data_IF_436375476419
#
_entry.id   IF_436375476419
#
_cell.length_a   1.000
_cell.length_b   1.000
_cell.length_c   1.000
_cell.angle_alpha   90.00
_cell.angle_beta   90.00
_cell.angle_gamma   90.00
#
_symmetry.space_group_name_H-M   'P 1'
#
loop_
_entity.id
_entity.type
_entity.pdbx_description
1 polymer ?
#
# COMPACT_ATOMS: atom_id res chain seq x y z
N UNK A 1 -54.60 31.24 7.75
CA UNK A 1 -53.66 30.38 8.41
C UNK A 1 -52.43 31.00 7.86
N UNK A 2 -51.58 31.34 8.11
CA UNK A 2 -50.61 32.06 7.84
C UNK A 2 -49.16 31.08 8.13
N UNK A 3 -48.90 30.54 6.98
CA UNK A 3 -47.28 29.94 6.76
C UNK A 3 -46.58 30.54 6.54
N UNK A 4 -45.64 30.47 7.94
CA UNK A 4 -44.39 31.12 8.06
C UNK A 4 -43.52 30.42 6.67
N UNK A 5 -43.16 30.83 6.29
CA UNK A 5 -42.12 30.93 4.70
C UNK A 5 -40.81 31.39 5.59
N UNK A 6 -40.13 30.15 6.34
CA UNK A 6 -38.69 30.15 6.60
C UNK A 6 -38.42 30.24 5.22
N UNK A 7 -37.58 30.65 4.65
CA UNK A 7 -36.67 31.28 4.06
C UNK A 7 -35.60 31.27 4.58
N UNK A 8 -34.92 30.12 4.85
CA UNK A 8 -33.54 30.31 5.66
C UNK A 8 -32.74 30.24 4.61
N UNK A 9 -31.93 31.24 4.29
CA UNK A 9 -30.77 31.55 3.30
C UNK A 9 -29.80 30.14 3.54
N UNK A 10 -29.09 29.52 2.19
CA UNK A 10 -28.52 28.97 2.19
C UNK A 10 -29.18 27.17 2.22
N UNK A 11 -30.70 27.30 2.78
CA UNK A 11 -30.89 25.73 3.39
C UNK A 11 -30.89 25.13 1.68
N UNK A 12 -30.38 25.68 0.37
CA UNK A 12 -30.75 24.81 -1.02
C UNK A 12 -28.96 24.17 -0.99
N UNK A 13 -28.20 25.17 -0.58
CA UNK A 13 -27.00 24.42 -0.53
C UNK A 13 -26.37 23.20 0.08
N UNK A 14 -27.16 23.92 1.74
CA UNK A 14 -27.00 22.72 2.95
C UNK A 14 -27.86 21.05 2.33
N UNK A 15 -28.64 21.55 1.88
CA UNK A 15 -29.44 20.17 1.09
C UNK A 15 -28.45 19.78 -0.28
N UNK A 16 -28.05 20.46 -1.09
CA UNK A 16 -27.12 19.88 -2.77
C UNK A 16 -25.94 19.12 -1.77
N UNK A 17 -25.33 19.81 -0.77
CA UNK A 17 -24.17 19.14 -0.33
C UNK A 17 -24.21 17.83 0.32
N UNK A 18 -25.45 17.76 1.19
CA UNK A 18 -26.04 16.58 1.68
C UNK A 18 -26.54 15.24 0.61
N UNK A 19 -27.03 16.04 -0.03
CA UNK A 19 -27.25 14.82 -1.56
C UNK A 19 -26.09 14.66 -2.24
N UNK A 20 -24.79 15.42 -2.47
CA UNK A 20 -23.55 15.57 -3.44
C UNK A 20 -22.57 13.92 -1.87
N UNK A 21 -22.85 13.83 -1.15
CA UNK A 21 -22.39 13.62 0.32
C UNK A 21 -22.90 12.44 0.56
N UNK A 22 -23.62 11.85 0.57
CA UNK A 22 -25.16 11.11 0.56
C UNK A 22 -24.50 9.77 -0.54
N UNK A 23 -24.39 10.34 -1.67
CA UNK A 23 -24.19 9.55 -2.80
C UNK A 23 -22.64 9.42 -3.00
N UNK A 24 -21.54 10.13 -2.64
CA UNK A 24 -20.51 9.58 -2.55
C UNK A 24 -20.31 8.75 -1.32
N UNK A 25 -20.86 8.66 -0.23
CA UNK A 25 -20.72 7.37 0.60
C UNK A 25 -21.37 6.11 0.19
N UNK A 26 -22.78 6.33 -0.88
CA UNK A 26 -22.88 4.84 -1.10
C UNK A 26 -22.64 4.50 -2.48
N UNK A 27 -21.99 5.17 -3.43
CA UNK A 27 -20.34 4.80 -4.79
C UNK A 27 -19.65 4.34 -3.79
N UNK A 28 -19.24 4.90 -2.99
CA UNK A 28 -17.86 4.36 -2.65
C UNK A 28 -17.96 3.01 -1.43
N UNK A 29 -19.02 2.67 -0.75
CA UNK A 29 -19.17 1.80 0.20
C UNK A 29 -19.50 0.46 -0.56
N UNK A 30 -21.04 0.49 -1.58
CA UNK A 30 -21.73 -0.47 -1.97
C UNK A 30 -21.59 -0.81 -3.48
N UNK A 31 -21.44 0.38 -3.91
CA UNK A 31 -21.63 0.20 -5.35
C UNK A 31 -20.40 -0.20 -5.99
N UNK A 32 -19.18 0.77 -5.41
CA UNK A 32 -17.88 0.42 -5.81
C UNK A 32 -17.34 -0.41 -5.67
N UNK A 33 -17.52 -1.10 -4.30
CA UNK A 33 -16.97 -2.62 -4.51
C UNK A 33 -17.90 -4.01 -5.06
N UNK A 34 -18.97 -3.45 -5.33
CA UNK A 34 -19.47 -4.62 -5.93
C UNK A 34 -19.35 -4.63 -7.48
N UNK A 35 -18.81 -3.27 -8.33
CA UNK A 35 -18.82 -2.98 -9.41
C UNK A 35 -17.73 -3.35 -9.62
N UNK A 36 -16.76 -3.08 -8.96
CA UNK A 36 -15.08 -3.54 -8.94
C UNK A 36 -15.01 -5.10 -8.73
N UNK A 37 -15.49 -5.68 -7.86
CA UNK A 37 -15.10 -7.53 -8.33
C UNK A 37 -16.47 -8.03 -9.19
N UNK A 38 -17.49 -7.29 -10.19
CA UNK A 38 -18.09 -7.34 -11.23
C UNK A 38 -16.83 -7.29 -12.45
N UNK A 39 -16.15 -6.35 -12.52
CA UNK A 39 -15.29 -5.96 -13.66
C UNK A 39 -14.18 -6.94 -13.38
N UNK A 40 -13.49 -7.18 -11.99
CA UNK A 40 -12.46 -8.45 -11.80
C UNK A 40 -12.65 -9.58 -12.20
N UNK A 41 -14.16 -10.33 -11.92
CA UNK A 41 -14.89 -11.30 -12.58
C UNK A 41 -14.71 -11.20 -14.46
N UNK A 42 -15.09 -10.12 -14.59
CA UNK A 42 -15.45 -10.09 -16.16
C UNK A 42 -14.11 -10.16 -17.09
N UNK A 43 -13.07 -9.39 -16.20
CA UNK A 43 -11.56 -9.67 -17.04
C UNK A 43 -11.33 -10.64 -16.27
N UNK A 44 -11.30 -11.14 -15.04
CA UNK A 44 -10.83 -13.34 -15.32
C UNK A 44 -11.24 -14.12 -16.16
N UNK A 45 -11.99 -13.92 -16.82
CA UNK A 45 -12.86 -14.82 -17.46
C UNK A 45 -11.87 -14.81 -19.14
N UNK A 46 -11.59 -13.82 -19.20
CA UNK A 46 -10.81 -12.76 -20.20
C UNK A 46 -8.80 -13.51 -19.78
N UNK A 47 -8.41 -14.93 -20.61
CA UNK A 47 -6.83 -14.83 -20.18
C UNK A 47 -5.71 -14.12 -20.39
N UNK A 48 -6.01 -13.51 -21.40
CA UNK A 48 -5.05 -12.41 -22.35
C UNK A 48 -5.24 -10.71 -21.40
N UNK A 49 -6.37 -10.51 -21.37
CA UNK A 49 -7.08 -9.50 -20.90
C UNK A 49 -6.28 -9.71 -19.24
N UNK A 50 -5.91 -10.43 -18.12
CA UNK A 50 -6.09 -10.40 -16.85
C UNK A 50 -4.77 -10.35 -17.44
N UNK A 51 -4.28 -10.96 -17.99
CA UNK A 51 -2.49 -10.67 -17.69
C UNK A 51 -2.09 -9.51 -17.89
N UNK A 52 -2.53 -8.70 -19.12
CA UNK A 52 -2.32 -6.99 -19.50
C UNK A 52 -2.95 -6.36 -18.26
N UNK A 53 -3.74 -6.01 -17.47
CA UNK A 53 -4.35 -5.67 -16.62
C UNK A 53 -3.64 -5.56 -15.23
N UNK A 54 -3.32 -6.80 -14.83
CA UNK A 54 -2.22 -7.06 -13.89
C UNK A 54 -0.99 -6.62 -13.57
N UNK A 55 -0.39 -6.58 -14.90
CA UNK A 55 0.84 -6.06 -15.37
C UNK A 55 0.96 -4.18 -15.33
N UNK A 56 0.16 -3.89 -16.17
CA UNK A 56 -0.56 -2.61 -15.84
C UNK A 56 -0.60 -2.15 -14.46
N UNK A 57 -1.87 -2.78 -13.63
CA UNK A 57 -1.87 -2.51 -12.29
C UNK A 57 -0.42 -2.77 -11.36
N UNK A 58 0.42 -3.74 -11.68
CA UNK A 58 1.74 -3.95 -10.87
C UNK A 58 2.65 -2.45 -11.03
N UNK A 59 2.53 -1.80 -12.42
CA UNK A 59 3.08 -1.02 -12.66
C UNK A 59 2.90 0.26 -11.96
N UNK A 60 1.36 0.26 -12.08
CA UNK A 60 0.85 1.66 -11.69
C UNK A 60 0.91 1.40 -9.67
N UNK A 61 0.86 -0.38 -9.18
CA UNK A 61 0.84 0.12 -7.63
C UNK A 61 2.86 0.31 -7.11
N UNK A 62 3.34 0.07 -8.22
CA UNK A 62 4.74 0.52 -7.72
C UNK A 62 5.28 1.58 -7.79
N UNK A 63 4.49 2.55 -8.92
CA UNK A 63 4.83 4.30 -8.70
C UNK A 63 3.82 4.87 -7.93
N UNK A 64 2.47 4.04 -7.51
CA UNK A 64 1.84 5.15 -6.51
C UNK A 64 2.21 4.60 -4.57
N UNK A 65 2.97 3.77 -4.65
CA UNK A 65 4.06 3.17 -3.25
C UNK A 65 2.90 2.44 -2.82
N UNK A 66 1.68 1.79 -3.40
CA UNK A 66 0.65 1.37 -2.62
C UNK A 66 0.63 0.02 -2.63
N UNK A 67 2.26 -0.73 -2.68
CA UNK A 67 2.70 -2.02 -2.60
C UNK A 67 3.22 -1.40 -0.93
N UNK A 68 2.62 -0.85 0.03
CA UNK A 68 3.20 -0.55 1.42
C UNK A 68 2.65 -1.73 2.48
N UNK A 69 2.64 -2.81 2.11
CA UNK A 69 1.95 -3.50 2.82
C UNK A 69 2.39 -5.03 3.02
N UNK A 70 2.66 -5.79 3.99
CA UNK A 70 3.33 -7.07 4.13
C UNK A 70 4.89 -7.43 3.57
N UNK A 71 5.52 -6.76 3.77
CA UNK A 71 6.72 -7.49 4.24
C UNK A 71 7.54 -6.39 5.16
N UNK A 72 7.35 -6.55 6.25
CA UNK A 72 7.93 -5.47 7.32
C UNK A 72 9.93 -5.90 6.70
N UNK A 73 10.44 -4.56 6.29
CA UNK A 73 11.79 -4.63 5.62
C UNK A 73 11.95 -3.49 7.27
N UNK A 74 12.51 -4.58 8.18
CA UNK A 74 12.48 -3.94 9.34
C UNK A 74 14.03 -3.43 9.14
N UNK A 75 14.34 -1.74 9.52
CA UNK A 75 15.92 -1.02 9.17
C UNK A 75 16.45 -0.96 10.48
N UNK A 76 16.89 -1.66 10.46
CA UNK A 76 18.26 -1.81 11.53
C UNK A 76 19.65 -1.07 12.03
N UNK A 77 20.21 -0.64 12.83
CA UNK A 77 21.36 -0.46 12.67
C UNK A 77 22.51 -0.85 13.03
N UNK A 78 23.59 -1.29 12.23
CA UNK A 78 24.50 -2.58 12.35
C UNK A 78 25.72 -1.73 12.69
N UNK A 79 27.11 -2.45 13.29
CA UNK A 79 28.65 -2.05 12.93
C UNK A 79 28.99 -2.56 11.60
N UNK A 80 29.25 -2.22 10.84
CA UNK A 80 29.88 -2.95 9.48
C UNK A 80 30.98 -2.04 8.36
N UNK A 81 31.82 -2.35 8.03
CA UNK A 81 32.56 -3.38 8.11
C UNK A 81 33.49 -3.65 9.72
N UNK A 82 33.86 -2.60 10.73
CA UNK A 82 34.63 -2.89 11.58
C UNK A 82 33.81 -2.26 13.04
N UNK A 83 34.25 -2.54 14.14
CA UNK A 83 33.44 -1.77 15.17
C UNK A 83 33.27 -0.19 15.48
N UNK A 84 32.28 0.49 15.97
CA UNK A 84 32.37 1.81 15.82
C UNK A 84 32.08 2.66 14.17
N UNK A 85 32.03 1.27 13.13
CA UNK A 85 31.41 2.10 12.09
C UNK A 85 30.19 2.02 11.59
N UNK A 86 28.93 2.34 11.95
CA UNK A 86 27.85 2.47 12.22
C UNK A 86 26.79 2.28 10.59
N UNK A 87 26.17 1.43 10.16
CA UNK A 87 25.33 1.70 8.61
C UNK A 87 24.17 1.26 9.00
N UNK A 88 23.34 1.89 8.12
CA UNK A 88 21.97 1.31 8.23
C UNK A 88 21.25 0.08 7.19
N UNK A 89 20.56 -0.86 7.73
CA UNK A 89 20.45 -2.21 7.04
C UNK A 89 19.47 -2.60 7.01
N UNK A 90 18.62 -3.37 5.74
CA UNK A 90 17.22 -3.83 5.78
C UNK A 90 17.48 -5.06 6.27
N UNK A 91 16.51 -5.56 7.35
CA UNK A 91 16.23 -7.30 7.61
C UNK A 91 15.27 -7.71 5.79
N UNK A 92 15.79 -8.62 5.47
CA UNK A 92 15.11 -9.25 4.11
C UNK A 92 14.32 -10.92 4.93
N UNK A 93 14.97 -11.50 5.59
CA UNK A 93 14.41 -12.45 6.15
C UNK A 93 15.27 -13.03 7.25
N UNK A 94 15.00 -14.08 7.83
CA UNK A 94 15.21 -15.31 9.14
C UNK A 94 15.41 -16.84 8.78
N UNK A 95 16.47 -17.38 9.36
CA UNK A 95 16.45 -18.70 9.26
C UNK A 95 17.03 -19.07 10.39
N UNK A 96 16.71 -20.61 10.85
CA UNK A 96 17.41 -21.33 11.63
C UNK A 96 18.44 -22.25 11.53
N UNK A 97 19.49 -22.47 12.44
CA UNK A 97 20.38 -23.53 12.05
C UNK A 97 19.86 -24.88 12.14
N UNK A 98 20.91 -25.97 11.92
CA UNK A 98 20.17 -27.07 12.88
C UNK A 98 20.08 -27.28 14.27
N UNK A 99 21.14 -26.36 15.07
CA UNK A 99 20.85 -26.51 16.44
C UNK A 99 20.11 -25.43 16.98
N UNK A 100 18.90 -24.87 16.58
CA UNK A 100 17.93 -24.55 16.47
C UNK A 100 18.19 -22.93 17.02
N UNK A 101 19.23 -22.16 16.73
CA UNK A 101 19.91 -20.56 16.51
C UNK A 101 19.44 -19.65 14.87
N UNK A 102 18.32 -19.06 15.76
CA UNK A 102 18.14 -18.08 15.29
C UNK A 102 19.50 -16.74 13.65
N UNK A 103 19.29 -16.51 13.06
CA UNK A 103 19.92 -15.92 12.37
C UNK A 103 18.75 -15.10 11.20
N UNK A 104 19.43 -13.42 11.54
CA UNK A 104 18.84 -12.45 10.22
C UNK A 104 19.87 -12.24 9.07
N UNK A 105 18.61 -12.02 7.98
CA UNK A 105 19.40 -11.46 7.00
C UNK A 105 19.36 -10.09 6.38
N UNK A 106 20.24 -9.69 6.16
CA UNK A 106 20.66 -8.34 6.28
C UNK A 106 21.31 -7.87 5.05
N UNK A 107 20.30 -7.14 4.34
CA UNK A 107 20.97 -6.52 3.53
C UNK A 107 21.63 -4.87 3.69
N UNK A 108 23.20 -4.25 3.61
CA UNK A 108 23.63 -3.76 3.42
C UNK A 108 23.80 -2.07 2.04
N UNK A 109 22.88 -1.13 1.99
CA UNK A 109 23.18 -0.43 0.74
C UNK A 109 23.95 0.10 0.62
N UNK A 110 24.62 0.37 -0.74
CA UNK A 110 25.80 1.25 -1.28
C UNK A 110 24.71 2.84 -1.14
N UNK A 111 25.50 4.29 -0.86
CA UNK A 111 25.36 5.26 -1.09
C UNK A 111 25.88 5.86 -2.53
N UNK A 112 25.10 6.55 -3.45
CA UNK A 112 23.77 7.45 -3.11
C UNK A 112 22.69 6.10 -4.01
N UNK A 113 22.98 5.35 -4.24
CA UNK A 113 22.43 4.06 -5.15
C UNK A 113 21.86 2.90 -3.97
N UNK A 114 20.86 2.78 -3.43
CA UNK A 114 20.29 1.72 -2.45
C UNK A 114 20.16 0.53 -3.31
N UNK A 115 20.22 0.18 -4.82
CA UNK A 115 20.44 -0.65 -5.65
C UNK A 115 21.37 -1.61 -5.70
N UNK A 116 22.60 -1.50 -5.09
CA UNK A 116 23.59 -2.17 -4.72
C UNK A 116 23.99 -2.33 -3.27
N UNK A 117 24.69 -3.00 -3.03
CA UNK A 117 24.86 -3.68 -1.37
C UNK A 117 25.84 -5.03 -1.26
N UNK A 118 25.79 -5.22 0.13
CA UNK A 118 26.41 -6.27 0.70
C UNK A 118 25.00 -7.02 1.13
N UNK A 119 24.98 -8.57 1.57
CA UNK A 119 23.88 -8.83 1.93
C UNK A 119 24.79 -9.61 3.04
N UNK A 120 24.62 -10.03 4.22
CA UNK A 120 25.00 -10.35 5.38
C UNK A 120 24.24 -11.38 6.60
N UNK A 121 24.27 -12.49 7.05
CA UNK A 121 23.65 -13.23 8.10
C UNK A 121 24.51 -12.77 9.60
N UNK A 122 23.76 -12.39 10.33
CA UNK A 122 24.02 -12.13 11.45
C UNK A 122 23.11 -13.07 12.96
N UNK A 123 23.58 -13.83 13.69
CA UNK A 123 22.82 -14.36 14.39
C UNK A 123 21.45 -13.37 15.05
#
# INVERSE_FOLDING_TARGET
MEKIKLEIPGFGLILTLLIIFSLGIFVTNVLGRRLFSWTERLISSIPLVKTIYNTLKQITNAFSGATQTENYQRVIYIQYPRKELWTISFVTGESVDGSGKEYYHVFVPTTPNPTSGVFIIIP
#
